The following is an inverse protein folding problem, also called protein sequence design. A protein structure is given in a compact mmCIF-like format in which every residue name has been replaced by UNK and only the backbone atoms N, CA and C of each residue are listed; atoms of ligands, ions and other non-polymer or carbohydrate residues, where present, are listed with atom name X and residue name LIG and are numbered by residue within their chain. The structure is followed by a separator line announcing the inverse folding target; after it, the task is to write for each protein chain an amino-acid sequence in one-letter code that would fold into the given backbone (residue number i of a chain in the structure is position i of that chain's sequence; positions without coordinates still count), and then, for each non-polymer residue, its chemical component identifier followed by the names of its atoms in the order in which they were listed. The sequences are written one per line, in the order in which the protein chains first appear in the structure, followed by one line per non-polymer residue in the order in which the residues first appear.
data_IF_154129345252
#
_entry.id   IF_154129345252
#
_cell.length_a   1.000
_cell.length_b   1.000
_cell.length_c   1.000
_cell.angle_alpha   90.00
_cell.angle_beta   90.00
_cell.angle_gamma   90.00
#
_symmetry.space_group_name_H-M   'P 1'
#
loop_
_entity.id
_entity.type
_entity.pdbx_description
1 polymer ?
#
# COMPACT_ATOMS: atom_id res chain seq x y z
N UNK A 1 4.63 -6.34 -8.98
CA UNK A 1 4.90 -5.18 -9.47
C UNK A 1 6.99 -4.84 -9.25
N UNK A 2 7.64 -4.29 -9.72
CA UNK A 2 9.34 -4.14 -9.46
C UNK A 2 9.29 -2.71 -8.85
N UNK A 3 9.72 -2.29 -7.67
CA UNK A 3 9.84 -1.61 -7.09
C UNK A 3 11.44 -1.04 -7.13
N UNK A 4 11.77 -0.09 -7.84
CA UNK A 4 13.38 0.73 -7.56
C UNK A 4 14.40 0.49 -6.54
N UNK A 5 15.38 0.06 -6.63
CA UNK A 5 15.97 -0.27 -4.83
C UNK A 5 16.49 1.37 -5.09
N UNK A 6 16.76 2.16 -5.81
CA UNK A 6 17.21 3.57 -5.54
C UNK A 6 15.85 4.02 -4.39
N UNK A 7 14.60 3.41 -5.37
CA UNK A 7 13.77 4.67 -4.45
C UNK A 7 13.07 3.94 -3.46
N UNK A 8 13.06 2.96 -3.00
CA UNK A 8 13.07 2.25 -1.84
C UNK A 8 14.06 2.37 -0.62
N UNK A 9 15.63 2.56 -1.13
CA UNK A 9 16.82 2.90 -0.25
C UNK A 9 16.17 4.76 0.14
N UNK A 10 15.95 5.81 -0.98
CA UNK A 10 15.58 6.88 -0.21
C UNK A 10 13.64 6.83 0.36
N UNK A 11 13.08 6.47 0.15
CA UNK A 11 11.94 6.02 1.10
C UNK A 11 12.56 5.64 2.45
N UNK A 12 13.20 4.47 2.37
CA UNK A 12 13.39 3.92 4.05
C UNK A 12 14.21 5.08 4.88
N UNK A 13 14.89 5.55 4.00
CA UNK A 13 15.85 6.75 5.04
C UNK A 13 14.52 8.22 5.39
N UNK A 14 13.66 8.52 4.38
CA UNK A 14 12.84 9.63 4.47
C UNK A 14 11.85 9.38 5.29
N UNK A 15 11.43 8.00 5.36
CA UNK A 15 10.42 7.39 6.42
C UNK A 15 10.58 6.97 7.73
N UNK A 16 12.09 6.79 7.61
CA UNK A 16 12.63 6.38 9.28
C UNK A 16 12.34 4.66 8.85
N UNK A 17 12.70 4.05 7.96
CA UNK A 17 11.94 2.33 8.19
C UNK A 17 13.28 1.54 8.00
N UNK A 18 13.16 0.54 9.42
CA UNK A 18 14.39 0.02 9.37
C UNK A 18 15.14 -1.39 8.10
N UNK A 19 15.41 -0.69 7.05
CA UNK A 19 15.42 -1.47 5.77
C UNK A 19 17.21 -1.35 5.82
N UNK A 20 18.01 -2.29 5.31
CA UNK A 20 19.06 -3.17 5.80
C UNK A 20 19.92 -3.51 4.10
N UNK A 21 18.84 -3.33 3.12
CA UNK A 21 18.88 -3.69 1.93
C UNK A 21 19.59 -4.95 0.90
N UNK A 22 18.76 -5.82 1.93
CA UNK A 22 18.72 -7.56 1.70
C UNK A 22 17.05 -7.52 1.79
N UNK A 23 16.45 -6.65 1.85
CA UNK A 23 14.49 -6.77 1.49
C UNK A 23 14.31 -7.24 0.31
N UNK A 24 13.59 -8.76 -0.36
CA UNK A 24 12.68 -9.31 -1.20
C UNK A 24 11.66 -7.91 -1.46
N UNK A 25 10.80 -8.12 -0.42
CA UNK A 25 9.31 -7.43 -0.61
C UNK A 25 9.26 -6.10 0.44
N UNK A 26 9.47 -5.34 0.29
CA UNK A 26 9.80 -4.10 1.03
C UNK A 26 9.07 -3.35 1.31
N UNK A 27 7.84 -3.44 0.56
CA UNK A 27 6.70 -3.15 1.15
C UNK A 27 5.82 -3.90 1.73
N UNK A 28 5.44 -5.35 1.90
CA UNK A 28 5.21 -6.14 2.89
C UNK A 28 6.32 -6.17 4.01
N UNK A 29 7.61 -6.29 3.86
CA UNK A 29 8.68 -6.12 5.01
C UNK A 29 8.38 -5.36 5.73
N UNK A 30 8.33 -3.95 5.38
CA UNK A 30 8.65 -2.48 6.10
C UNK A 30 7.37 -2.22 6.26
N UNK A 31 6.30 -2.93 5.90
CA UNK A 31 4.81 -2.84 6.67
C UNK A 31 4.46 -2.28 8.14
N UNK A 32 3.61 -1.42 8.46
CA UNK A 32 3.67 -1.50 9.71
C UNK A 32 2.18 -0.82 10.01
N UNK A 33 1.23 -1.43 10.66
CA UNK A 33 -0.24 -1.43 11.07
C UNK A 33 -0.48 -0.42 12.18
N UNK A 34 0.40 0.40 12.58
CA UNK A 34 0.38 1.66 13.69
C UNK A 34 1.04 3.18 12.73
N UNK A 35 1.40 2.52 11.69
CA UNK A 35 2.06 4.07 11.10
C UNK A 35 1.35 4.26 9.60
N UNK A 36 0.08 3.67 9.43
CA UNK A 36 -1.00 4.33 7.95
C UNK A 36 -0.88 5.78 8.02
N UNK A 37 -1.24 6.21 9.26
CA UNK A 37 -1.62 7.67 8.97
C UNK A 37 -0.22 9.01 8.50
N UNK A 38 0.91 8.07 9.35
CA UNK A 38 2.33 8.98 9.03
C UNK A 38 2.70 8.38 7.56
N UNK A 39 2.53 7.36 7.13
CA UNK A 39 2.38 7.39 5.58
C UNK A 39 1.94 8.03 4.62
N UNK A 40 0.20 7.95 5.14
CA UNK A 40 -0.65 9.16 4.24
C UNK A 40 -0.43 10.29 4.75
N UNK A 41 0.02 10.62 5.71
CA UNK A 41 0.64 12.38 5.72
C UNK A 41 2.00 12.79 5.19
N UNK A 42 2.45 11.66 5.06
CA UNK A 42 3.96 11.80 3.87
C UNK A 42 3.73 12.06 2.33
N UNK A 43 2.55 11.17 2.01
CA UNK A 43 2.08 10.88 0.57
C UNK A 43 1.38 12.62 0.44
N UNK A 44 0.65 13.13 0.78
CA UNK A 44 0.06 14.44 0.98
C UNK A 44 0.99 14.99 1.02
N UNK A 45 2.02 15.81 1.95
CA UNK A 45 2.98 16.41 2.02
C UNK A 45 3.73 16.88 1.19
N UNK A 46 4.25 15.75 0.57
CA UNK A 46 5.46 15.62 -0.41
C UNK A 46 4.89 15.60 -1.99
N UNK A 47 6.06 16.13 -2.76
CA UNK A 47 5.95 16.59 -3.91
C UNK A 47 6.39 15.35 -4.41
N UNK A 48 5.90 13.87 -4.74
CA UNK A 48 6.75 12.56 -5.03
C UNK A 48 6.07 12.08 -6.41
N UNK A 49 7.47 11.97 -6.85
CA UNK A 49 7.76 11.55 -8.24
C UNK A 49 7.21 10.18 -8.20
N UNK A 50 5.98 9.74 -9.53
CA UNK A 50 5.35 8.46 -9.86
C UNK A 50 6.09 7.44 -9.04
N UNK A 51 6.75 7.02 -9.44
CA UNK A 51 7.62 5.79 -8.65
C UNK A 51 7.74 5.70 -6.91
N UNK A 52 8.04 7.16 -6.27
CA UNK A 52 7.66 7.18 -4.89
C UNK A 52 6.26 6.88 -4.55
N UNK A 53 5.53 7.70 -5.34
CA UNK A 53 3.91 7.34 -5.00
C UNK A 53 3.56 6.27 -5.26
N UNK A 54 4.03 5.10 -6.39
CA UNK A 54 3.56 3.59 -6.07
C UNK A 54 4.61 2.78 -5.01
N UNK A 55 5.60 3.58 -4.47
CA UNK A 55 6.13 2.68 -3.52
C UNK A 55 5.34 3.06 -2.22
N UNK A 56 5.32 4.11 -1.61
CA UNK A 56 4.47 4.79 -0.79
C UNK A 56 3.03 3.91 -0.90
N UNK A 57 2.45 4.27 -1.91
CA UNK A 57 1.00 3.56 -1.63
C UNK A 57 1.15 2.11 -1.22
N UNK A 58 1.55 1.29 -2.08
CA UNK A 58 2.68 -0.42 -2.04
C UNK A 58 2.79 -0.37 -0.47
N UNK A 59 3.41 0.30 0.29
CA UNK A 59 3.71 0.69 1.77
C UNK A 59 2.16 0.92 2.40
N UNK A 60 1.90 1.83 2.49
CA UNK A 60 0.37 2.22 2.84
C UNK A 60 -0.85 0.91 2.60
N UNK A 61 -0.60 0.00 1.62
CA UNK A 61 -1.62 -0.98 0.77
C UNK A 61 -1.57 -2.19 2.56
N UNK A 62 -0.14 -2.60 2.36
CA UNK A 62 0.60 -3.76 2.89
C UNK A 62 0.13 -3.36 4.28
N UNK A 63 0.56 -2.19 4.91
CA UNK A 63 0.27 -1.73 6.59
C UNK A 63 -1.18 -1.84 7.08
N UNK A 64 -1.94 -1.42 5.99
CA UNK A 64 -3.51 -1.33 6.35
C UNK A 64 -4.48 -3.32 6.17
N UNK A 65 -3.43 -3.95 4.83
CA UNK A 65 -3.66 -5.10 5.13
C UNK A 65 -3.54 -5.93 6.19
N UNK A 66 -2.25 -5.51 7.18
CA UNK A 66 -2.04 -6.00 8.09
C UNK A 66 -2.92 -5.77 9.09
N UNK A 67 -3.04 -4.11 9.44
CA UNK A 67 -4.14 -3.62 10.09
C UNK A 67 -5.27 -4.74 10.53
N UNK A 68 -6.35 -4.44 9.07
CA UNK A 68 -7.24 -5.31 8.71
C UNK A 68 -7.07 -6.65 9.65
N UNK A 69 -5.85 -7.39 9.45
CA UNK A 69 -5.87 -8.56 9.53
C UNK A 69 -5.49 -8.87 11.48
N UNK A 70 -4.82 -7.95 11.63
CA UNK A 70 -4.55 -8.49 13.27
C UNK A 70 -5.76 -7.48 14.44
N UNK A 71 -6.78 -7.25 13.72
CA UNK A 71 -7.79 -6.42 14.68
C UNK A 71 -9.11 -6.84 13.92
N UNK A 72 -8.98 -8.02 12.76
CA UNK A 72 -10.46 -8.82 12.54
C UNK A 72 -11.21 -7.81 12.17
N UNK A 73 -10.98 -7.16 11.18
CA UNK A 73 -11.65 -5.81 10.65
C UNK A 73 -11.73 -6.32 9.02
N UNK A 74 -13.12 -5.87 8.57
CA UNK A 74 -13.44 -5.40 7.45
C UNK A 74 -12.69 -4.51 6.65
N UNK A 75 -13.16 -3.09 7.28
CA UNK A 75 -12.37 -1.46 6.73
C UNK A 75 -12.65 -0.71 8.04
N UNK A 76 -11.82 0.31 8.15
CA UNK A 76 -12.13 1.71 8.83
C UNK A 76 -12.38 3.11 8.25
N UNK A 77 -12.38 4.12 8.68
CA UNK A 77 -12.67 5.14 8.18
C UNK A 77 -10.81 5.67 7.27
N UNK A 78 -9.85 5.11 7.66
CA UNK A 78 -8.24 5.33 6.70
C UNK A 78 -8.87 4.64 5.03
N UNK A 79 -9.53 3.61 5.36
CA UNK A 79 -9.81 3.24 3.95
C UNK A 79 -10.21 4.43 2.97
N UNK A 80 -11.09 5.27 3.30
CA UNK A 80 -11.50 6.40 2.26
C UNK A 80 -10.39 7.51 2.11
N UNK A 81 -9.27 7.76 2.90
CA UNK A 81 -8.23 8.56 1.90
C UNK A 81 -7.71 7.81 0.99
N UNK A 82 -7.29 6.47 1.31
CA UNK A 82 -6.17 5.42 0.40
C UNK A 82 -7.60 5.23 -0.97
N UNK A 83 -8.65 4.69 -0.78
CA UNK A 83 -9.58 5.08 -1.71
C UNK A 83 -9.41 6.50 -2.96
N UNK A 84 -9.40 7.85 -1.93
CA UNK A 84 -9.37 8.65 -2.83
C UNK A 84 -8.41 8.69 -3.38
N UNK A 85 -7.22 8.69 -3.04
CA UNK A 85 -5.75 8.59 -4.12
C UNK A 85 -5.85 7.75 -4.71
N UNK A 86 -5.84 6.51 -4.63
CA UNK A 86 -6.09 5.16 -5.83
C UNK A 86 -7.18 5.73 -6.91
N UNK A 87 -8.13 6.25 -6.59
CA UNK A 87 -9.30 6.69 -7.54
C UNK A 87 -8.64 7.75 -8.55
N UNK A 88 -7.98 8.96 -7.74
CA UNK A 88 -7.79 10.29 -8.10
C UNK A 88 -6.69 10.20 -9.26
N UNK A 89 -5.31 8.79 -9.05
CA UNK A 89 -4.41 8.48 -9.98
C UNK A 89 -4.50 7.58 -10.55
N UNK A 90 -5.73 6.62 -10.88
CA UNK A 90 -5.72 5.22 -11.00
C UNK A 90 -5.12 5.09 -11.94
N UNK A 91 -4.10 5.75 -12.96
CA UNK A 91 -3.26 5.41 -14.27
C UNK A 91 -2.64 4.99 -13.90
N UNK A 92 -1.83 5.34 -12.60
CA UNK A 92 -0.63 5.29 -11.65
C UNK A 92 -0.37 4.05 -10.96
N UNK A 93 -1.50 3.85 -10.46
CA UNK A 93 -2.00 2.40 -9.41
C UNK A 93 -2.68 1.40 -10.16
N UNK A 94 -2.74 1.30 -11.44
CA UNK A 94 -3.70 0.45 -11.73
C UNK A 94 -2.99 -1.23 -11.64
N UNK A 95 -1.42 -1.03 -11.71
CA UNK A 95 -0.92 -2.53 -11.09
C UNK A 95 -1.10 -2.43 -9.83
N UNK A 96 -1.35 -2.09 -8.51
CA UNK A 96 -1.64 -2.16 -7.56
C UNK A 96 -3.00 -2.90 -7.13
N UNK A 97 -3.99 -1.93 -7.81
CA UNK A 97 -5.25 -2.32 -7.76
C UNK A 97 -5.33 -3.55 -8.51
N UNK A 98 -4.66 -3.73 -8.96
CA UNK A 98 -4.97 -5.42 -10.00
C UNK A 98 -4.48 -6.53 -9.10
N UNK A 99 -3.24 -6.41 -8.99
CA UNK A 99 -2.75 -7.07 -7.91
C UNK A 99 -3.35 -7.18 -6.64
N UNK A 100 -3.78 -6.43 -6.04
CA UNK A 100 -4.95 -6.53 -4.95
C UNK A 100 -6.40 -7.14 -4.71
N UNK A 101 -6.86 -6.76 -6.26
CA UNK A 101 -8.42 -7.21 -6.10
C UNK A 101 -8.18 -8.26 -6.95
N UNK A 102 -7.10 -9.08 -6.79
CA UNK A 102 -7.56 -10.32 -7.34
C UNK A 102 -8.22 -10.94 -8.05
N UNK A 103 -9.03 -10.56 -9.21
CA UNK A 103 -10.08 -10.05 -10.03
C UNK A 103 -10.73 -12.08 -10.63
N UNK A 104 -9.63 -12.83 -10.41
CA UNK A 104 -10.15 -13.93 -10.81
C UNK A 104 -9.97 -14.88 -10.05
N UNK A 105 -9.97 -14.65 -8.83
CA UNK A 105 -10.28 -15.35 -7.51
C UNK A 105 -11.38 -15.18 -6.40
N UNK A 106 -11.99 -16.51 -6.40
CA UNK A 106 -13.18 -16.58 -5.81
C UNK A 106 -13.01 -17.05 -4.34
N UNK A 107 -12.45 -17.94 -4.20
CA UNK A 107 -12.40 -18.70 -2.98
C UNK A 107 -12.15 -17.83 -1.66
N UNK A 108 -12.85 -17.37 -0.69
CA UNK A 108 -12.60 -16.04 0.44
C UNK A 108 -11.44 -16.76 1.06
N UNK A 109 -10.33 -18.07 1.15
CA UNK A 109 -9.61 -18.49 1.98
C UNK A 109 -8.33 -17.73 1.22
N UNK A 110 -8.41 -17.67 -0.01
CA UNK A 110 -7.30 -17.33 -1.21
C UNK A 110 -7.32 -15.48 -1.22
N UNK A 111 -8.28 -14.97 -0.91
CA UNK A 111 -8.44 -13.39 -0.78
C UNK A 111 -7.40 -12.99 0.20
N UNK A 112 -6.78 -11.54 0.18
CA UNK A 112 -6.74 -10.19 1.21
C UNK A 112 -7.63 -9.97 1.82
N UNK A 113 -7.67 -8.96 2.82
CA UNK A 113 -8.83 -8.18 3.30
C UNK A 113 -9.39 -7.03 2.62
N UNK A 114 -7.88 -6.78 1.92
CA UNK A 114 -8.05 -5.64 1.24
C UNK A 114 -9.03 -5.96 -0.42
N UNK A 115 -8.93 -7.19 -0.55
CA UNK A 115 -9.59 -7.49 -2.13
C UNK A 115 -10.50 -7.13 -2.38
N UNK A 116 -11.70 -7.42 -1.62
CA UNK A 116 -13.00 -6.82 -1.69
C UNK A 116 -13.15 -5.16 -1.88
N UNK A 117 -12.31 -4.22 -1.48
CA UNK A 117 -12.11 -2.68 -1.24
C UNK A 117 -11.43 -2.70 -2.56
N UNK A 118 -10.70 -3.42 -2.98
CA UNK A 118 -9.90 -2.94 -4.07
C UNK A 118 -10.82 -2.91 -5.76
N UNK A 119 -11.66 -4.35 -5.57
CA UNK A 119 -12.30 -4.65 -6.73
C UNK A 119 -13.81 -3.30 -6.54
N UNK A 120 -13.64 -2.72 -5.58
CA UNK A 120 -14.86 -1.18 -5.88
C UNK A 120 -13.88 0.20 -6.24
N UNK A 121 -12.81 0.00 -5.95
CA UNK A 121 -12.27 1.45 -6.50
C UNK A 121 -12.89 1.98 -8.44
N UNK A 122 -13.15 2.69 -8.31
CA UNK A 122 -13.98 2.87 -9.51
C UNK A 122 -12.62 4.11 -10.45
#
# INVERSE_FOLDING_TARGET
MILKKEIIEQLSNELSLPYTGIEQDWDIEMADSNRIDDFLEFYHQNDLSTDKKVAVISLILASYEDFLNENDLEIDDRWNKIKFILESERLIFNNLIKYWSLSNEVEEDNLFRITLLMRNIK
#
